data_IF_381134096195
#
_entry.id   IF_381134096195
#
_cell.length_a   1.000
_cell.length_b   1.000
_cell.length_c   1.000
_cell.angle_alpha   90.00
_cell.angle_beta   90.00
_cell.angle_gamma   90.00
#
_symmetry.space_group_name_H-M   'P 1'
#
loop_
_entity.id
_entity.type
_entity.pdbx_description
1 polymer ?
#
# COMPACT_ATOMS: atom_id res chain seq x y z
N UNK A 1 16.57 -9.00 -10.05
CA UNK A 1 15.21 -8.37 -10.04
C UNK A 1 14.84 -8.05 -8.63
N UNK A 2 14.72 -7.34 -8.04
CA UNK A 2 14.22 -6.99 -6.35
C UNK A 2 13.33 -8.14 -6.24
N UNK A 3 12.38 -7.84 -5.38
CA UNK A 3 11.05 -8.96 -4.83
C UNK A 3 10.67 -7.97 -4.03
N UNK A 4 9.77 -7.35 -3.50
CA UNK A 4 8.97 -6.70 -2.77
C UNK A 4 7.71 -7.03 -1.89
N UNK A 5 7.70 -7.46 -1.02
CA UNK A 5 6.59 -8.23 -0.56
C UNK A 5 6.13 -7.33 0.94
N UNK A 6 4.83 -6.57 0.51
CA UNK A 6 4.21 -6.54 1.49
C UNK A 6 2.91 -6.98 2.15
N UNK A 7 2.89 -7.09 3.48
CA UNK A 7 1.62 -7.95 4.23
C UNK A 7 0.59 -6.98 4.73
N UNK A 8 -0.47 -6.90 4.38
CA UNK A 8 -1.57 -6.00 5.38
C UNK A 8 -2.95 -7.04 5.54
N UNK A 9 -3.43 -6.10 5.96
CA UNK A 9 -5.00 -6.41 6.10
C UNK A 9 -6.17 -5.58 5.75
N UNK A 10 -7.57 -5.78 5.46
CA UNK A 10 -8.51 -5.10 4.77
C UNK A 10 -8.73 -4.17 6.10
N UNK A 11 -8.57 -2.60 6.06
CA UNK A 11 -9.18 -1.68 7.09
C UNK A 11 -10.57 -2.28 7.35
N UNK A 12 -11.65 -2.51 6.60
CA UNK A 12 -12.86 -2.88 6.46
C UNK A 12 -13.27 -3.96 7.10
N UNK A 13 -12.36 -5.09 6.97
CA UNK A 13 -12.45 -6.42 7.23
C UNK A 13 -11.52 -7.33 7.19
N UNK A 14 -10.84 -6.86 8.79
CA UNK A 14 -9.62 -7.37 8.51
C UNK A 14 -9.70 -8.87 9.81
N UNK A 15 -10.77 -9.13 10.06
CA UNK A 15 -11.13 -10.96 10.09
C UNK A 15 -11.11 -11.95 8.61
N UNK A 16 -10.67 -11.22 7.41
CA UNK A 16 -10.79 -11.91 6.32
C UNK A 16 -9.33 -12.54 6.08
N UNK A 17 -8.59 -12.20 7.29
CA UNK A 17 -6.70 -12.36 7.58
C UNK A 17 -5.95 -11.77 6.73
N UNK A 18 -4.81 -11.94 6.52
CA UNK A 18 -3.60 -11.19 5.96
C UNK A 18 -3.52 -11.76 4.43
N UNK A 19 -3.59 -10.57 3.66
CA UNK A 19 -2.86 -10.23 2.33
C UNK A 19 -1.86 -9.87 2.20
N UNK A 20 -1.21 -10.32 1.41
CA UNK A 20 0.09 -10.41 0.25
C UNK A 20 0.33 -9.47 -0.66
N UNK A 21 0.42 -8.73 -1.50
CA UNK A 21 0.98 -7.67 -2.52
C UNK A 21 2.25 -8.57 -2.57
N UNK A 22 3.01 -8.52 -4.21
CA UNK A 22 4.25 -8.99 -4.55
C UNK A 22 4.37 -8.13 -5.39
N UNK A 23 5.48 -7.32 -5.55
CA UNK A 23 6.14 -6.75 -6.90
C UNK A 23 7.47 -6.47 -7.11
N UNK A 24 8.44 -6.46 -8.15
CA UNK A 24 9.27 -6.40 -8.88
C UNK A 24 9.35 -4.59 -9.08
N UNK A 25 8.91 -3.85 -9.07
CA UNK A 25 9.11 -2.90 -9.09
C UNK A 25 10.35 -1.99 -8.19
N UNK A 26 11.36 -1.35 -8.55
CA UNK A 26 12.44 -0.77 -7.98
C UNK A 26 12.63 0.42 -7.45
N UNK A 27 11.30 0.70 -7.58
CA UNK A 27 10.78 1.98 -6.67
C UNK A 27 10.08 1.81 -5.77
N UNK A 28 9.22 0.90 -5.85
CA UNK A 28 8.77 0.21 -4.53
C UNK A 28 9.89 -0.09 -3.26
N UNK A 29 10.87 -1.20 -4.16
CA UNK A 29 12.20 -1.52 -3.25
C UNK A 29 12.87 -0.80 -2.56
N UNK A 30 12.56 0.65 -3.34
CA UNK A 30 13.64 1.66 -2.72
C UNK A 30 12.77 2.30 -1.64
N UNK A 31 11.56 2.15 -1.81
CA UNK A 31 10.66 2.93 -0.63
C UNK A 31 10.79 2.48 0.38
N UNK A 32 10.70 0.88 0.29
CA UNK A 32 10.63 0.03 1.23
C UNK A 32 11.14 0.38 3.09
N UNK A 33 12.05 0.48 2.57
CA UNK A 33 13.04 1.17 4.11
C UNK A 33 12.18 2.07 4.72
N UNK A 34 11.93 3.04 3.96
CA UNK A 34 11.40 4.23 4.40
C UNK A 34 9.82 4.14 5.21
N UNK A 35 8.98 3.17 4.83
CA UNK A 35 7.75 2.60 4.73
C UNK A 35 8.07 1.91 6.31
N UNK A 36 8.76 0.98 5.98
CA UNK A 36 9.57 -0.25 7.40
C UNK A 36 9.45 1.51 8.72
N UNK A 37 10.48 1.68 8.28
CA UNK A 37 10.63 3.03 9.75
C UNK A 37 9.43 3.80 10.20
N UNK A 38 8.34 4.20 9.37
CA UNK A 38 7.17 4.65 9.08
C UNK A 38 6.24 4.52 10.29
N UNK A 39 6.25 2.80 9.71
CA UNK A 39 5.37 1.43 10.64
C UNK A 39 5.65 1.08 11.73
N UNK A 40 7.23 1.40 11.78
CA UNK A 40 8.00 1.38 13.58
C UNK A 40 7.67 2.13 14.50
N UNK A 41 7.42 3.21 13.90
CA UNK A 41 6.71 4.66 14.98
C UNK A 41 5.22 4.50 15.06
N UNK A 42 4.76 3.48 14.30
CA UNK A 42 3.37 3.40 14.85
C UNK A 42 3.45 2.53 15.87
N UNK A 43 2.85 2.74 17.50
CA UNK A 43 2.84 1.90 18.40
C UNK A 43 1.17 0.91 17.80
N UNK A 44 0.56 1.22 17.08
CA UNK A 44 -0.28 0.57 17.09
C UNK A 44 -0.43 0.08 15.02
N UNK A 45 -1.21 -0.52 14.55
CA UNK A 45 -1.39 -1.32 13.47
C UNK A 45 -1.86 0.09 12.55
N UNK A 46 -1.03 0.67 11.35
CA UNK A 46 -1.19 1.72 10.47
C UNK A 46 -2.36 1.96 9.86
N UNK A 47 -3.10 2.65 9.83
CA UNK A 47 -3.56 2.09 7.97
C UNK A 47 -3.01 2.87 7.44
N UNK A 48 -3.13 2.51 5.78
CA UNK A 48 -2.81 2.74 5.12
C UNK A 48 -3.66 2.53 3.47
N UNK A 49 -2.85 3.18 2.55
CA UNK A 49 -3.43 2.77 1.12
C UNK A 49 -2.73 2.37 -0.04
N UNK A 50 -2.98 1.13 -0.15
CA UNK A 50 -2.46 0.36 -1.14
C UNK A 50 -2.73 0.80 -2.57
N UNK A 51 -1.97 1.38 -3.37
CA UNK A 51 -2.61 1.82 -5.05
C UNK A 51 -1.65 1.52 -6.23
N UNK A 52 -2.15 1.19 -6.98
CA UNK A 52 -1.29 1.23 -8.29
C UNK A 52 -1.89 1.54 -9.54
N UNK A 53 -1.32 2.92 -9.15
CA UNK A 53 -1.07 4.11 -10.06
C UNK A 53 -1.16 4.03 -11.62
N UNK A 54 -1.62 4.88 -12.77
CA UNK A 54 -1.20 3.89 -14.12
C UNK A 54 0.00 5.53 -14.40
N UNK A 55 1.02 4.98 -14.98
CA UNK A 55 2.06 5.78 -15.51
C UNK A 55 2.28 5.77 -17.16
N UNK A 56 2.27 7.14 -17.52
CA UNK A 56 1.71 6.74 -18.90
C UNK A 56 2.93 8.21 -19.46
N UNK A 57 3.76 7.80 -20.31
CA UNK A 57 4.61 8.91 -20.61
C UNK A 57 4.95 8.28 -22.58
N UNK A 58 5.77 9.41 -23.12
CA UNK A 58 6.63 9.22 -24.43
C UNK A 58 7.97 9.35 -24.10
N UNK A 59 8.76 8.17 -24.39
CA UNK A 59 9.62 8.16 -24.28
C UNK A 59 10.93 9.13 -25.41
N UNK A 60 12.00 9.07 -25.00
CA UNK A 60 12.90 10.39 -25.80
C UNK A 60 12.81 9.77 -27.56
N UNK A 61 12.41 8.62 -27.59
CA UNK A 61 12.68 7.80 -28.69
C UNK A 61 11.52 7.77 -29.44
N UNK A 62 9.99 8.27 -28.58
CA UNK A 62 8.97 8.30 -29.51
C UNK A 62 7.69 7.55 -29.20
N UNK A 63 8.27 6.44 -28.52
CA UNK A 63 7.81 5.26 -27.90
C UNK A 63 6.57 5.55 -26.83
N UNK A 64 5.18 5.21 -27.15
CA UNK A 64 4.25 5.65 -26.29
C UNK A 64 4.32 3.85 -24.80
N UNK A 65 4.86 4.75 -23.58
CA UNK A 65 4.84 3.60 -22.64
C UNK A 65 3.88 3.82 -21.25
N UNK A 66 3.29 3.01 -21.33
CA UNK A 66 2.39 2.94 -19.92
C UNK A 66 2.71 1.67 -19.01
N UNK A 67 2.67 2.20 -17.80
CA UNK A 67 2.81 1.29 -16.90
C UNK A 67 1.88 1.29 -15.46
N UNK A 68 2.18 0.04 -14.42
CA UNK A 68 1.35 0.25 -13.13
C UNK A 68 2.38 0.41 -12.32
N UNK A 69 2.25 1.66 -11.23
CA UNK A 69 3.63 1.54 -10.42
C UNK A 69 2.23 1.66 -9.32
N UNK A 70 2.98 0.55 -8.25
CA UNK A 70 2.02 0.63 -7.22
C UNK A 70 3.08 1.63 -5.94
N UNK A 71 1.87 2.53 -5.16
CA UNK A 71 2.06 3.03 -3.92
C UNK A 71 1.68 3.20 -3.06
N UNK A 72 2.58 3.14 -1.98
CA UNK A 72 2.15 2.82 -0.41
C UNK A 72 2.03 4.32 0.56
N UNK A 73 0.75 4.35 1.30
CA UNK A 73 0.97 5.38 1.83
C UNK A 73 0.31 5.07 3.15
N UNK A 74 1.13 5.43 4.97
CA UNK A 74 0.62 5.24 5.41
C UNK A 74 0.08 6.44 5.61
N UNK A 75 -1.30 6.22 6.17
CA UNK A 75 -1.89 7.45 6.85
C UNK A 75 -1.37 7.43 8.40
N UNK A 76 -1.08 9.22 8.58
CA UNK A 76 -0.76 9.38 10.45
C UNK A 76 -1.82 8.90 10.98
N UNK A 77 -2.10 7.91 11.99
CA UNK A 77 -2.56 7.24 13.11
C UNK A 77 -4.62 7.91 12.68
N UNK A 78 -4.86 7.20 12.02
CA UNK A 78 -5.94 7.29 12.53
C UNK A 78 -6.69 5.89 12.56
N UNK A 79 -6.23 5.43 14.25
CA UNK A 79 -7.21 4.45 14.90
C UNK A 79 -7.94 4.35 14.44
N UNK A 80 -8.00 2.68 14.70
CA UNK A 80 -9.40 2.01 13.70
C UNK A 80 -10.53 2.27 15.11
N UNK A 81 -10.94 3.50 14.39
CA UNK A 81 -12.76 3.65 15.20
C UNK A 81 -13.56 2.00 15.61
N UNK A 82 -13.50 1.36 16.64
CA UNK A 82 -14.60 -0.07 16.75
C UNK A 82 -15.75 1.19 17.01
N UNK A 83 -16.42 1.56 15.37
CA UNK A 83 -18.18 1.69 15.66
C UNK A 83 -18.82 1.02 14.15
N UNK A 84 -19.16 0.12 14.15
CA UNK A 84 -20.19 -0.28 13.47
C UNK A 84 -21.32 -1.56 13.28
N UNK A 85 -21.48 -2.32 15.03
CA UNK A 85 -22.73 -3.01 14.94
C UNK A 85 -23.50 -1.48 15.49
N UNK A 86 -24.56 -1.39 14.00
CA UNK A 86 -25.62 -1.29 13.88
C UNK A 86 -26.43 -1.37 12.94
N UNK A 87 -26.81 -2.43 13.11
CA UNK A 87 -27.59 -3.27 12.08
C UNK A 87 -29.17 -2.45 12.13
N UNK A 88 -29.62 -1.82 11.33
CA UNK A 88 -30.63 -1.39 10.89
C UNK A 88 -31.73 -2.34 11.06
N UNK A 89 -32.61 -2.06 12.04
CA UNK A 89 -33.75 -2.97 12.66
C UNK A 89 -35.17 -1.67 13.00
#
# INVERSE_FOLDING_TARGET
>A
MPEARIGFRLADLPELGVFSFVSTSWELAAELPALAAALDLAAVPALGVLRCELVEFITRSGLAVSYRRPVVEVGRTQVLAQDAVRLAA
#
